data_IF_602112285297
#
_entry.id   IF_602112285297
#
_cell.length_a   1.000
_cell.length_b   1.000
_cell.length_c   1.000
_cell.angle_alpha   90.00
_cell.angle_beta   90.00
_cell.angle_gamma   90.00
#
_symmetry.space_group_name_H-M   'P 1'
#
loop_
_entity.id
_entity.type
_entity.pdbx_description
1 polymer ?
#
# COMPACT_ATOMS: atom_id res chain seq x y z
N UNK A 1 -5.86 -40.91 43.14
CA UNK A 1 -5.78 -40.15 41.52
C UNK A 1 -4.69 -38.83 42.35
N UNK A 2 -3.41 -39.10 41.79
CA UNK A 2 -2.97 -37.20 41.72
C UNK A 2 -2.91 -36.81 40.45
N UNK A 3 -3.99 -35.80 40.31
CA UNK A 3 -4.28 -34.75 39.24
C UNK A 3 -2.77 -34.29 39.18
N UNK A 4 -2.18 -34.55 38.36
CA UNK A 4 -0.63 -33.41 37.78
C UNK A 4 -1.47 -32.16 37.54
N UNK A 5 -1.96 -31.02 39.01
CA UNK A 5 -2.45 -30.04 38.54
C UNK A 5 -1.54 -29.05 37.64
N UNK A 6 -0.10 -29.06 37.67
CA UNK A 6 0.98 -28.25 37.00
C UNK A 6 0.92 -28.09 35.43
N UNK A 7 1.03 -29.81 34.85
CA UNK A 7 0.47 -29.57 33.94
C UNK A 7 -1.19 -29.20 32.98
N UNK A 8 -2.36 -29.26 34.22
CA UNK A 8 -3.14 -28.83 33.38
C UNK A 8 -3.54 -27.17 33.73
N UNK A 9 -2.85 -26.50 34.78
CA UNK A 9 -2.58 -25.30 35.14
C UNK A 9 -1.97 -24.52 33.96
N UNK A 10 -0.58 -25.31 32.83
CA UNK A 10 -0.14 -25.44 32.33
C UNK A 10 -0.78 -25.25 30.39
N UNK A 11 -1.48 -25.95 30.43
CA UNK A 11 -2.52 -25.82 29.39
C UNK A 11 -3.55 -24.98 29.17
N UNK A 12 -4.20 -24.48 30.59
CA UNK A 12 -5.31 -23.97 30.66
C UNK A 12 -4.67 -22.19 30.23
N UNK A 13 -3.32 -21.47 31.09
CA UNK A 13 -2.77 -20.72 30.58
C UNK A 13 -2.48 -20.17 29.56
N UNK A 14 -2.33 -21.58 28.61
CA UNK A 14 -1.69 -21.60 27.55
C UNK A 14 -3.25 -21.20 26.86
N UNK A 15 -4.39 -22.08 26.65
CA UNK A 15 -5.21 -21.79 25.98
C UNK A 15 -5.97 -20.12 26.25
N UNK A 16 -5.79 -19.91 27.66
CA UNK A 16 -6.10 -18.21 28.20
C UNK A 16 -5.74 -17.07 26.87
N UNK A 17 -4.13 -17.37 26.98
CA UNK A 17 -3.03 -16.71 26.50
C UNK A 17 -3.92 -16.55 24.89
N UNK A 18 -3.44 -17.92 24.22
CA UNK A 18 -4.04 -17.87 22.77
C UNK A 18 -5.17 -17.55 22.45
N UNK A 19 -5.82 -17.38 23.01
CA UNK A 19 -7.65 -17.24 23.01
C UNK A 19 -7.61 -15.33 23.36
N UNK A 20 -6.91 -15.13 24.14
CA UNK A 20 -6.58 -13.68 23.97
C UNK A 20 -6.16 -12.98 22.94
N UNK A 21 -5.09 -13.96 22.76
CA UNK A 21 -4.56 -13.52 21.45
C UNK A 21 -5.07 -13.59 20.07
N UNK A 22 -5.95 -14.35 19.73
CA UNK A 22 -7.05 -14.19 18.82
C UNK A 22 -7.88 -13.10 19.08
N UNK A 23 -8.39 -13.06 20.15
CA UNK A 23 -9.25 -11.65 20.32
C UNK A 23 -8.48 -10.16 19.99
N UNK A 24 -7.15 -9.85 20.60
CA UNK A 24 -6.28 -8.58 19.67
C UNK A 24 -6.32 -8.71 18.52
N UNK A 25 -6.13 -9.98 17.57
CA UNK A 25 -6.00 -9.93 16.18
C UNK A 25 -7.18 -9.61 15.73
N UNK A 26 -8.13 -10.34 16.14
CA UNK A 26 -9.66 -9.51 15.79
C UNK A 26 -10.07 -8.33 15.94
N UNK A 27 -9.50 -7.41 16.92
CA UNK A 27 -10.11 -6.51 17.05
C UNK A 27 -8.50 -5.39 16.34
N UNK A 28 -7.62 -5.92 16.29
CA UNK A 28 -6.77 -5.20 14.90
C UNK A 28 -7.32 -5.12 13.83
N UNK A 29 -8.10 -6.01 13.21
CA UNK A 29 -8.67 -6.37 11.84
C UNK A 29 -9.89 -5.48 12.11
N UNK A 30 -10.64 -5.14 12.93
CA UNK A 30 -11.66 -4.21 12.91
C UNK A 30 -11.50 -3.13 12.70
N UNK A 31 -10.02 -2.49 13.39
CA UNK A 31 -9.44 -1.01 12.97
C UNK A 31 -9.52 -0.82 11.56
N UNK A 32 -8.65 -1.80 11.23
CA UNK A 32 -8.11 -2.10 9.90
C UNK A 32 -8.98 -1.85 8.73
N UNK A 33 -10.63 -2.47 8.81
CA UNK A 33 -11.41 -2.82 7.86
C UNK A 33 -12.56 -1.10 8.10
N UNK A 34 -12.32 -0.77 9.70
CA UNK A 34 -12.36 1.05 9.72
C UNK A 34 -12.12 2.20 8.61
N UNK A 35 -10.83 1.93 8.60
CA UNK A 35 -9.80 2.85 8.28
C UNK A 35 -9.84 2.25 6.36
N UNK A 36 -9.92 0.99 6.56
CA UNK A 36 -9.86 0.46 4.59
C UNK A 36 -11.60 1.03 4.70
N UNK A 37 -13.05 1.23 5.30
CA UNK A 37 -13.81 1.79 4.87
C UNK A 37 -14.29 3.21 4.94
N UNK A 38 -12.87 4.04 5.05
CA UNK A 38 -12.67 5.09 4.92
C UNK A 38 -11.99 5.60 3.72
N UNK A 39 -10.97 4.86 3.36
CA UNK A 39 -10.02 4.98 2.46
C UNK A 39 -11.19 4.90 0.86
N UNK A 40 -12.15 3.92 1.26
CA UNK A 40 -12.79 3.60 -0.39
C UNK A 40 -14.00 4.53 -0.12
N UNK A 41 -14.42 5.26 0.83
CA UNK A 41 -15.60 6.62 0.74
C UNK A 41 -14.54 7.94 0.59
N UNK A 42 -13.40 8.17 0.62
CA UNK A 42 -12.96 8.87 0.35
C UNK A 42 -12.53 8.74 -1.37
N UNK A 43 -12.39 7.73 -2.26
CA UNK A 43 -12.26 7.54 -3.35
C UNK A 43 -13.12 7.68 -4.30
N UNK A 44 -14.57 7.46 -3.86
CA UNK A 44 -16.03 7.29 -4.31
C UNK A 44 -16.60 9.16 -3.76
N UNK A 45 -16.03 9.59 -3.14
CA UNK A 45 -16.30 11.59 -3.15
C UNK A 45 -16.09 12.29 -4.29
N UNK A 46 -16.75 13.23 -4.22
CA UNK A 46 -16.41 14.30 -5.41
C UNK A 46 -15.04 14.87 -5.31
N UNK A 47 -14.69 14.89 -6.16
CA UNK A 47 -13.50 15.56 -6.25
C UNK A 47 -13.05 16.63 -6.11
N UNK A 48 -11.71 16.90 -5.28
CA UNK A 48 -11.11 18.10 -4.74
C UNK A 48 -10.70 18.80 -5.58
N UNK A 49 -10.73 19.64 -5.95
CA UNK A 49 -10.56 21.17 -6.67
C UNK A 49 -8.83 21.13 -6.69
N UNK A 50 -7.80 20.58 -7.67
CA UNK A 50 -5.98 21.07 -7.02
C UNK A 50 -5.44 22.16 -7.36
N UNK A 51 -5.44 23.14 -6.65
CA UNK A 51 -5.21 24.39 -6.98
C UNK A 51 -3.51 24.85 -6.28
N UNK A 52 -3.17 26.21 -6.82
CA UNK A 52 -2.09 26.66 -6.73
C UNK A 52 -1.50 26.72 -5.28
N UNK A 53 -2.83 26.92 -4.23
CA UNK A 53 -2.30 26.73 -2.70
C UNK A 53 -2.14 25.26 -2.41
N UNK A 54 -0.94 25.36 -1.57
CA UNK A 54 -0.38 23.79 -0.85
C UNK A 54 -1.06 23.45 -0.28
N UNK A 55 -2.09 22.09 -0.61
CA UNK A 55 -2.87 21.52 0.52
C UNK A 55 -2.30 20.42 1.06
N UNK A 56 -2.44 20.44 2.32
CA UNK A 56 -1.70 19.41 3.60
C UNK A 56 -2.01 18.01 2.80
N UNK A 57 -1.15 16.72 2.87
CA UNK A 57 -1.35 15.86 3.05
C UNK A 57 -2.33 15.09 3.53
N UNK A 58 -2.18 15.17 5.27
CA UNK A 58 -3.15 14.66 5.86
C UNK A 58 -4.26 15.23 5.45
N UNK A 59 -4.63 16.06 5.01
CA UNK A 59 -6.27 16.78 4.65
C UNK A 59 -6.79 15.92 3.55
N UNK A 60 -5.97 15.40 2.52
CA UNK A 60 -6.39 15.29 1.02
C UNK A 60 -6.17 13.67 0.80
N UNK A 61 -5.16 13.17 1.82
CA UNK A 61 -4.47 11.65 1.29
C UNK A 61 -6.32 10.70 1.35
N UNK A 62 -6.23 9.94 -0.25
CA UNK A 62 -7.04 9.17 -0.54
C UNK A 62 -8.60 9.45 -0.74
N UNK A 63 -8.40 11.06 -1.14
CA UNK A 63 -9.64 11.81 -1.63
C UNK A 63 -8.95 11.86 -3.25
N UNK A 64 -10.46 11.39 -3.82
CA UNK A 64 -10.27 11.78 -5.11
C UNK A 64 -10.32 13.15 -5.44
N UNK A 65 -9.19 13.81 -6.61
CA UNK A 65 -9.05 14.86 -6.72
C UNK A 65 -8.58 15.24 -8.06
N UNK A 66 -9.34 16.48 -8.39
CA UNK A 66 -9.13 16.97 -9.92
C UNK A 66 -8.26 18.00 -10.04
N UNK A 67 -7.38 18.24 -11.42
CA UNK A 67 -6.37 19.17 -11.75
C UNK A 67 -6.57 19.69 -12.97
N UNK A 68 -6.26 21.04 -13.19
CA UNK A 68 -6.36 21.48 -14.37
C UNK A 68 -4.57 21.87 -14.45
N UNK A 69 -4.10 22.15 -15.57
CA UNK A 69 -3.01 22.01 -16.30
C UNK A 69 -2.48 21.45 -17.19
N UNK A 70 -1.10 21.61 -17.08
CA UNK A 70 -0.32 20.83 -18.41
C UNK A 70 0.95 20.24 -17.68
N UNK A 71 1.31 19.27 -18.45
CA UNK A 71 2.54 17.90 -17.84
C UNK A 71 3.85 18.53 -18.72
N UNK A 72 4.69 18.68 -17.88
CA UNK A 72 6.37 19.12 -17.95
C UNK A 72 6.81 17.79 -18.22
N UNK A 73 7.06 17.51 -19.42
CA UNK A 73 7.32 16.28 -20.20
C UNK A 73 8.90 15.77 -19.53
N UNK A 74 9.75 16.95 -19.78
CA UNK A 74 11.53 17.27 -19.76
C UNK A 74 11.48 16.29 -18.16
N UNK A 75 10.98 16.70 -17.39
CA UNK A 75 11.21 16.71 -15.98
C UNK A 75 10.47 15.50 -15.29
N UNK A 76 10.32 14.37 -16.41
CA UNK A 76 9.95 12.66 -16.23
C UNK A 76 10.68 12.28 -15.58
N UNK A 77 10.00 10.92 -14.42
CA UNK A 77 10.52 9.96 -13.81
C UNK A 77 9.61 9.04 -14.05
N UNK A 78 11.01 7.52 -14.17
CA UNK A 78 10.14 6.57 -14.34
C UNK A 78 10.79 5.77 -13.62
N UNK A 79 9.91 5.78 -12.40
CA UNK A 79 9.84 4.80 -11.47
C UNK A 79 10.26 2.92 -11.70
N UNK A 80 11.18 2.08 -11.59
CA UNK A 80 11.81 0.85 -12.30
C UNK A 80 11.05 -0.11 -10.80
N UNK A 81 11.47 -1.03 -11.25
CA UNK A 81 10.89 -2.14 -10.66
C UNK A 81 9.16 -2.17 -9.96
N UNK A 82 8.89 -2.10 -11.15
CA UNK A 82 7.08 -1.79 -11.03
C UNK A 82 6.64 -3.29 -12.09
N UNK A 83 6.44 -4.69 -11.44
CA UNK A 83 5.68 -5.48 -11.92
C UNK A 83 4.24 -5.22 -12.41
N UNK A 84 4.00 -5.70 -13.63
CA UNK A 84 2.35 -5.91 -13.73
C UNK A 84 2.13 -7.14 -15.01
N UNK A 85 1.32 -7.98 -14.29
CA UNK A 85 1.14 -9.06 -14.83
C UNK A 85 2.19 -9.83 -15.32
N UNK A 86 3.66 -10.02 -14.64
CA UNK A 86 3.90 -11.04 -14.73
C UNK A 86 5.21 -10.24 -15.55
N UNK A 87 5.03 -8.88 -16.00
CA UNK A 87 6.19 -8.03 -16.42
C UNK A 87 6.65 -6.65 -15.90
N UNK A 88 8.33 -6.87 -15.80
CA UNK A 88 8.63 -5.60 -15.29
C UNK A 88 8.05 -4.56 -16.17
N UNK A 89 8.17 -2.96 -15.15
CA UNK A 89 7.64 -1.90 -16.16
C UNK A 89 8.06 -1.09 -15.43
N UNK A 90 7.46 -0.21 -15.89
CA UNK A 90 7.72 1.77 -15.42
C UNK A 90 6.72 2.44 -14.81
N UNK A 91 6.93 2.74 -13.37
CA UNK A 91 5.26 3.88 -13.32
C UNK A 91 6.17 5.16 -13.81
N UNK A 92 4.93 6.06 -14.51
CA UNK A 92 5.63 7.25 -15.03
C UNK A 92 5.23 8.61 -14.37
N UNK A 93 5.99 8.93 -13.68
CA UNK A 93 6.00 10.10 -13.02
C UNK A 93 6.21 11.56 -13.28
N UNK A 94 5.26 12.06 -13.27
CA UNK A 94 5.50 13.17 -14.29
C UNK A 94 5.42 14.29 -13.71
N UNK A 95 5.81 15.91 -13.20
CA UNK A 95 5.63 16.86 -12.72
C UNK A 95 4.14 17.46 -13.97
N UNK A 96 3.05 18.34 -12.95
CA UNK A 96 1.91 18.46 -13.91
C UNK A 96 2.05 20.05 -13.70
N UNK A 97 2.30 21.49 -14.14
CA UNK A 97 1.75 22.15 -13.75
C UNK A 97 0.70 22.92 -13.68
N UNK A 98 -0.45 23.26 -13.04
CA UNK A 98 -1.38 23.93 -12.53
C UNK A 98 -1.43 25.20 -13.17
N UNK A 99 -2.59 25.63 -13.86
CA UNK A 99 -3.14 26.65 -14.02
C UNK A 99 -3.03 27.42 -13.46
N UNK A 100 -3.43 27.35 -12.17
CA UNK A 100 -3.28 28.62 -11.20
C UNK A 100 -1.75 29.53 -10.53
N UNK A 101 -0.88 28.37 -11.08
CA UNK A 101 0.00 28.09 -10.53
C UNK A 101 0.38 27.54 -9.62
N UNK A 102 1.57 26.94 -9.01
CA UNK A 102 2.42 25.56 -8.26
C UNK A 102 2.37 24.61 -9.31
N UNK A 103 2.84 23.43 -8.81
CA UNK A 103 2.98 22.20 -9.68
C UNK A 103 2.70 21.01 -8.56
N UNK A 104 1.81 19.85 -9.14
CA UNK A 104 1.64 18.55 -8.54
C UNK A 104 2.25 17.28 -9.08
N UNK A 105 2.96 16.49 -8.28
CA UNK A 105 3.25 15.29 -9.11
C UNK A 105 2.39 14.60 -9.14
N UNK A 106 2.08 13.84 -10.74
CA UNK A 106 1.08 13.32 -11.51
C UNK A 106 1.85 10.94 -11.63
N UNK A 107 1.66 10.65 -10.98
CA UNK A 107 1.59 8.89 -11.55
C UNK A 107 0.94 8.71 -12.54
N UNK A 108 1.21 8.71 -13.67
CA UNK A 108 0.43 8.69 -15.48
C UNK A 108 -0.21 7.09 -15.26
N UNK A 109 0.63 6.41 -15.01
CA UNK A 109 0.25 4.97 -15.54
C UNK A 109 1.39 3.82 -15.55
N UNK A 110 1.82 3.03 -15.83
CA UNK A 110 2.30 1.81 -16.27
C UNK A 110 3.05 1.85 -16.87
N UNK A 111 4.14 1.70 -17.77
CA UNK A 111 4.62 1.32 -19.13
C UNK A 111 5.33 0.03 -18.88
N UNK A 112 5.73 -0.88 -19.82
CA UNK A 112 5.89 -2.06 -19.80
C UNK A 112 7.86 -1.45 -20.12
N UNK A 113 8.84 -2.53 -19.49
CA UNK A 113 10.18 -1.99 -19.59
C UNK A 113 10.42 -2.78 -20.91
N UNK A 114 11.76 -2.32 -21.56
CA UNK A 114 12.29 -2.93 -22.71
C UNK A 114 13.20 -3.85 -21.87
N UNK A 115 13.33 -5.28 -22.55
CA UNK A 115 13.69 -6.38 -21.69
C UNK A 115 14.99 -6.46 -22.63
N UNK A 116 15.61 -5.56 -23.72
CA UNK A 116 17.19 -6.05 -24.65
C UNK A 116 17.46 -4.62 -23.80
N UNK A 117 17.05 -3.48 -23.99
CA UNK A 117 18.01 -2.23 -23.40
C UNK A 117 17.32 -1.29 -22.14
N UNK A 118 18.21 -1.85 -20.81
CA UNK A 118 17.02 -1.80 -19.64
C UNK A 118 17.02 0.12 -19.33
N UNK A 119 17.84 0.07 -19.99
CA UNK A 119 17.76 2.23 -20.38
C UNK A 119 16.27 2.83 -21.35
N UNK A 120 15.83 1.86 -22.20
CA UNK A 120 15.13 2.52 -23.29
C UNK A 120 13.47 2.46 -22.56
N UNK A 121 12.92 3.92 -22.98
CA UNK A 121 11.96 4.09 -22.70
C UNK A 121 10.63 3.60 -23.87
N UNK A 122 9.78 2.88 -24.02
CA UNK A 122 8.91 2.66 -24.65
C UNK A 122 8.01 4.40 -24.91
N UNK A 123 7.48 4.49 -26.60
CA UNK A 123 6.79 5.46 -26.69
C UNK A 123 5.36 5.66 -26.35
N UNK A 124 5.10 6.84 -25.57
CA UNK A 124 3.70 7.27 -24.81
C UNK A 124 3.38 8.78 -25.57
N UNK A 125 1.88 8.88 -25.58
CA UNK A 125 1.68 10.09 -25.68
C UNK A 125 1.29 10.97 -24.37
N UNK A 126 2.07 12.08 -24.41
CA UNK A 126 1.63 13.44 -23.60
C UNK A 126 1.23 14.48 -24.06
N UNK A 127 -0.30 14.67 -24.03
CA UNK A 127 -1.22 15.62 -24.12
C UNK A 127 -0.31 17.25 -23.86
N UNK A 128 -0.79 17.86 -25.41
CA UNK A 128 -0.52 19.46 -25.44
C UNK A 128 -1.28 20.18 -24.71
N UNK A 129 -0.89 21.04 -24.00
CA UNK A 129 -1.52 22.67 -23.69
C UNK A 129 -1.76 21.75 -22.25
N UNK A 130 -2.91 22.76 -21.91
CA UNK A 130 -3.65 22.76 -20.44
C UNK A 130 -5.02 21.17 -20.82
N UNK A 131 -5.48 20.74 -19.64
CA UNK A 131 -5.64 19.67 -19.86
C UNK A 131 -6.29 19.26 -18.05
N UNK A 132 -7.41 18.78 -18.06
CA UNK A 132 -7.95 18.37 -16.95
C UNK A 132 -7.82 16.93 -16.13
N UNK A 133 -7.21 16.84 -15.45
CA UNK A 133 -6.86 14.95 -14.88
C UNK A 133 -7.66 14.87 -13.63
N UNK A 134 -8.00 13.43 -13.54
CA UNK A 134 -8.47 13.04 -12.06
C UNK A 134 -7.65 12.15 -11.69
N UNK A 135 -7.51 12.11 -10.25
CA UNK A 135 -6.94 11.13 -9.36
C UNK A 135 -7.10 10.54 -8.22
N UNK A 136 -6.34 9.57 -7.20
CA UNK A 136 -6.47 10.00 -6.31
C UNK A 136 -5.05 10.60 -5.52
N UNK A 137 -5.06 11.34 -4.72
CA UNK A 137 -4.19 11.88 -3.82
C UNK A 137 -3.46 11.04 -3.13
N UNK A 138 -2.67 10.86 -3.02
CA UNK A 138 -1.61 10.10 -2.14
C UNK A 138 -0.22 10.53 -2.05
N UNK A 139 0.24 9.79 -0.93
CA UNK A 139 1.62 10.35 -0.41
C UNK A 139 2.64 10.47 -1.15
N UNK A 140 3.03 9.35 -1.95
CA UNK A 140 4.45 9.16 -2.82
C UNK A 140 3.21 8.26 -4.25
N UNK A 141 4.16 8.19 -5.20
CA UNK A 141 3.73 7.91 -6.52
C UNK A 141 3.51 6.16 -6.38
N UNK A 142 4.88 5.89 -5.66
CA UNK A 142 5.01 4.24 -5.20
C UNK A 142 6.34 4.32 -4.65
N UNK A 143 6.48 3.14 -3.31
CA UNK A 143 7.47 2.87 -2.74
C UNK A 143 7.89 1.52 -3.19
N UNK A 144 8.55 1.18 -3.97
CA UNK A 144 9.44 -0.43 -3.47
C UNK A 144 10.82 -0.15 -2.61
N UNK A 145 11.10 -1.71 -2.26
CA UNK A 145 12.17 -1.88 -1.61
C UNK A 145 13.41 -1.42 -2.52
N UNK A 146 14.14 -0.87 -1.72
CA UNK A 146 15.29 -0.55 -2.62
C UNK A 146 16.38 -1.49 -1.70
N UNK A 147 17.25 -2.36 -2.46
CA UNK A 147 18.45 -2.96 -1.91
C UNK A 147 19.76 -2.03 -2.32
N UNK A 148 20.40 -1.96 -1.22
CA UNK A 148 21.25 -0.83 -1.75
C UNK A 148 21.21 0.51 -1.83
N UNK A 149 22.41 1.91 -2.28
CA UNK A 149 22.13 2.92 -2.12
C UNK A 149 22.67 3.24 -3.93
N UNK A 150 21.83 4.51 -4.33
CA UNK A 150 21.91 5.29 -5.38
C UNK A 150 20.81 4.92 -6.35
N UNK A 151 20.21 3.98 -6.09
CA UNK A 151 19.18 3.65 -7.32
C UNK A 151 17.45 4.93 -7.10
N UNK A 152 17.25 5.86 -6.59
CA UNK A 152 16.62 6.54 -6.06
C UNK A 152 18.17 8.06 -6.51
N UNK A 153 18.62 7.78 -6.98
CA UNK A 153 19.16 9.35 -6.42
C UNK A 153 19.26 10.32 -7.41
N UNK A 154 19.36 11.47 -7.27
CA UNK A 154 18.87 12.71 -7.39
C UNK A 154 19.41 12.72 -9.28
N UNK A 155 18.74 13.85 -10.28
CA UNK A 155 19.07 13.63 -11.20
C UNK A 155 19.10 12.74 -12.34
N UNK A 156 18.82 11.51 -12.00
CA UNK A 156 18.70 10.30 -12.63
C UNK A 156 17.01 10.18 -13.53
N UNK A 157 16.59 9.75 -14.45
CA UNK A 157 15.64 9.94 -15.26
C UNK A 157 14.60 8.73 -14.94
N UNK A 158 15.40 7.37 -14.55
CA UNK A 158 15.07 6.32 -14.21
C UNK A 158 15.47 5.95 -12.41
N UNK A 159 14.40 5.82 -11.74
CA UNK A 159 14.77 5.47 -9.96
C UNK A 159 13.76 4.53 -9.69
N UNK A 160 14.63 4.12 -8.75
CA UNK A 160 13.19 3.19 -8.19
C UNK A 160 12.24 3.78 -6.75
N UNK A 161 12.41 5.11 -6.38
CA UNK A 161 11.74 5.83 -5.66
C UNK A 161 12.43 7.01 -5.85
N UNK A 162 10.92 7.73 -5.76
CA UNK A 162 10.65 9.13 -5.78
C UNK A 162 9.79 10.13 -4.53
N UNK A 163 10.95 10.75 -4.04
CA UNK A 163 10.15 11.67 -2.54
C UNK A 163 9.24 13.13 -2.78
N UNK A 164 8.89 12.80 -2.86
CA UNK A 164 8.40 14.39 -3.38
C UNK A 164 8.80 15.66 -2.82
N UNK A 165 8.95 15.90 -1.45
CA UNK A 165 10.11 16.81 -0.96
C UNK A 165 11.83 16.82 -1.41
N UNK A 166 12.33 16.05 -1.99
CA UNK A 166 13.60 15.78 -2.21
C UNK A 166 13.20 16.03 -3.82
N UNK A 167 12.26 15.78 -4.68
CA UNK A 167 12.49 15.88 -6.09
C UNK A 167 11.74 18.01 -6.09
N UNK A 168 11.05 18.03 -5.13
CA UNK A 168 10.81 19.51 -5.13
C UNK A 168 12.39 20.13 -4.56
N UNK A 169 13.41 19.80 -4.05
CA UNK A 169 14.71 20.77 -3.69
C UNK A 169 15.59 20.53 -5.12
N UNK A 170 15.16 19.22 -5.50
CA UNK A 170 16.03 18.63 -6.35
C UNK A 170 15.79 19.90 -7.83
N UNK A 171 14.34 19.80 -8.32
CA UNK A 171 13.98 20.92 -8.97
C UNK A 171 13.75 22.62 -9.11
N UNK A 172 13.75 22.83 -7.38
CA UNK A 172 13.75 23.83 -7.53
C UNK A 172 11.54 24.10 -7.47
N UNK A 173 10.67 23.38 -7.99
CA UNK A 173 9.34 23.12 -8.45
C UNK A 173 8.89 23.89 -7.39
N UNK A 174 7.68 24.46 -6.85
CA UNK A 174 6.95 24.94 -5.96
C UNK A 174 5.83 23.48 -6.37
N UNK A 175 6.27 22.54 -5.46
CA UNK A 175 5.17 20.93 -5.67
C UNK A 175 4.49 21.19 -4.51
N UNK A 176 2.95 20.62 -4.53
CA UNK A 176 2.10 20.02 -3.47
C UNK A 176 2.61 19.07 -2.97
N UNK A 177 2.29 18.58 -1.49
CA UNK A 177 3.14 17.80 -0.90
C UNK A 177 2.29 15.92 -1.01
N UNK A 178 2.40 16.40 -1.86
CA UNK A 178 1.69 14.49 -2.28
C UNK A 178 1.67 14.16 -3.89
N UNK A 179 0.81 13.26 -4.58
CA UNK A 179 1.20 12.86 -5.50
C UNK A 179 -0.22 12.73 -6.42
N UNK A 180 -0.83 13.26 -7.23
CA UNK A 180 -1.96 12.32 -7.96
C UNK A 180 -1.61 10.79 -8.40
N UNK A 181 -2.05 9.69 -7.67
CA UNK A 181 -2.62 9.15 -8.68
C UNK A 181 -3.31 8.93 -10.11
N UNK A 182 -3.69 9.11 -11.28
CA UNK A 182 -4.07 9.49 -11.96
C UNK A 182 -4.75 8.33 -12.62
N UNK A 183 -6.61 8.68 -12.48
CA UNK A 183 -7.03 7.76 -12.97
C UNK A 183 -8.15 8.09 -14.22
N UNK A 184 -8.16 9.37 -14.87
CA UNK A 184 -8.35 9.88 -16.18
C UNK A 184 -7.63 9.68 -17.11
N UNK A 185 -8.34 9.05 -18.28
CA UNK A 185 -7.62 8.39 -19.42
C UNK A 185 -7.42 9.74 -20.36
N UNK A 186 -6.13 10.13 -20.89
CA UNK A 186 -6.04 11.22 -22.13
C UNK A 186 -5.33 10.60 -22.91
N UNK A 187 -5.67 9.01 -23.12
CA UNK A 187 -5.42 8.54 -24.61
C UNK A 187 -3.73 7.99 -24.84
N UNK A 188 -2.91 8.38 -23.48
CA UNK A 188 -1.57 7.92 -23.44
C UNK A 188 -1.38 6.51 -23.72
N UNK A 189 -2.44 5.84 -23.46
CA UNK A 189 -1.81 4.09 -23.49
C UNK A 189 -1.09 3.72 -22.50
N UNK A 190 -0.77 4.24 -21.53
CA UNK A 190 -0.65 3.99 -19.86
C UNK A 190 -1.92 3.18 -19.16
N UNK A 191 -1.02 1.84 -18.42
CA UNK A 191 -2.05 0.99 -18.01
C UNK A 191 -2.11 1.71 -16.57
N UNK A 192 -3.44 1.88 -15.82
CA UNK A 192 -4.15 2.73 -14.82
C UNK A 192 -4.99 1.76 -13.82
N UNK A 193 -3.94 -0.01 -13.56
CA UNK A 193 -4.57 -0.21 -13.17
C UNK A 193 -3.92 -0.56 -11.62
N UNK A 194 -4.36 0.26 -10.96
CA UNK A 194 -4.08 0.56 -9.65
C UNK A 194 -4.12 -0.61 -8.41
N UNK A 195 -3.28 -0.97 -7.42
CA UNK A 195 -3.36 -2.07 -6.41
C UNK A 195 -4.66 -0.82 -5.79
N UNK A 196 -5.32 -1.78 -5.36
CA UNK A 196 -6.76 -1.68 -3.95
C UNK A 196 -5.91 -1.09 -2.75
N UNK A 197 -5.44 0.22 -2.45
CA UNK A 197 -5.24 0.39 -0.94
C UNK A 197 -5.41 -0.23 0.18
N UNK A 198 -4.65 -1.81 0.35
CA UNK A 198 -5.36 -2.86 1.39
C UNK A 198 -4.51 -2.61 2.74
N UNK A 199 -4.93 -2.56 3.85
CA UNK A 199 -4.78 -2.30 4.74
C UNK A 199 -3.86 -3.88 5.39
N UNK A 200 -4.44 -4.77 4.83
CA UNK A 200 -4.11 -6.31 4.99
C UNK A 200 -4.74 -6.37 6.05
N UNK A 201 -6.19 -6.78 5.96
CA UNK A 201 -6.99 -6.94 6.93
C UNK A 201 -6.81 -8.73 7.10
N UNK A 202 -6.88 -9.53 6.02
CA UNK A 202 -7.05 -10.80 5.86
C UNK A 202 -5.92 -11.77 6.60
N UNK A 203 -4.60 -10.87 6.44
CA UNK A 203 -3.63 -11.65 7.58
C UNK A 203 -3.55 -11.69 9.10
N UNK A 204 -4.75 -10.61 9.86
CA UNK A 204 -5.24 -10.86 11.19
C UNK A 204 -6.43 -11.78 11.08
N UNK A 205 -7.20 -11.82 10.53
CA UNK A 205 -8.11 -13.03 10.38
C UNK A 205 -7.30 -14.31 10.65
N UNK A 206 -5.65 -14.75 9.65
CA UNK A 206 -5.69 -15.48 9.54
C UNK A 206 -4.65 -16.08 10.52
N UNK A 207 -4.24 -14.95 11.29
CA UNK A 207 -3.27 -15.01 12.45
C UNK A 207 -4.65 -15.41 13.84
N UNK A 208 -5.42 -14.53 13.80
CA UNK A 208 -6.78 -14.87 14.81
C UNK A 208 -7.44 -16.16 14.98
N UNK A 209 -7.08 -17.10 13.32
CA UNK A 209 -7.73 -18.52 12.73
C UNK A 209 -6.49 -19.36 13.93
N UNK A 210 -5.56 -19.42 13.14
CA UNK A 210 -4.11 -20.16 14.46
C UNK A 210 -4.22 -19.51 15.59
N UNK A 211 -4.27 -19.03 16.41
CA UNK A 211 -4.20 -18.83 17.26
C UNK A 211 -5.50 -19.67 18.51
N UNK A 212 -6.63 -19.63 17.56
CA UNK A 212 -7.81 -20.13 18.10
C UNK A 212 -7.34 -21.46 17.96
N UNK A 213 -7.10 -21.87 16.30
CA UNK A 213 -6.91 -23.42 16.46
C UNK A 213 -5.53 -24.22 17.01
N UNK A 214 -4.63 -22.92 17.82
CA UNK A 214 -3.48 -23.65 18.62
C UNK A 214 -4.28 -24.16 20.16
N UNK A 215 -5.26 -23.00 20.65
CA UNK A 215 -6.20 -23.06 21.88
C UNK A 215 -7.10 -24.17 21.95
N UNK A 216 -7.48 -25.00 20.46
CA UNK A 216 -8.42 -25.60 20.74
C UNK A 216 -7.37 -26.92 20.86
N UNK A 217 -6.43 -26.90 19.90
CA UNK A 217 -5.42 -28.05 20.05
C UNK A 217 -5.10 -28.40 21.13
N UNK A 218 -4.42 -27.36 21.97
CA UNK A 218 -3.85 -27.49 23.47
C UNK A 218 -5.01 -27.99 24.24
N UNK A 219 -6.01 -27.57 24.18
CA UNK A 219 -7.35 -28.44 25.00
C UNK A 219 -7.66 -29.69 24.62
N UNK A 220 -7.65 -30.12 23.33
CA UNK A 220 -8.00 -31.19 22.96
C UNK A 220 -6.91 -32.29 23.64
N UNK A 221 -5.39 -31.54 23.50
CA UNK A 221 -4.34 -32.49 23.38
C UNK A 221 -4.80 -32.83 25.47
N UNK A 222 -4.84 -31.76 26.13
CA UNK A 222 -4.79 -31.87 27.23
C UNK A 222 -5.94 -32.78 27.97
N UNK A 223 -7.57 -33.07 27.29
CA UNK A 223 -8.17 -33.87 27.33
C UNK A 223 -8.01 -35.36 27.62
N UNK A 224 -7.19 -34.98 26.20
CA UNK A 224 -6.84 -36.38 25.67
C UNK A 224 -5.82 -37.22 26.68
N UNK A 225 -4.75 -35.93 27.49
CA UNK A 225 -3.96 -36.80 27.93
C UNK A 225 -4.21 -37.35 29.54
N UNK A 226 -5.83 -36.66 29.89
CA UNK A 226 -6.39 -37.01 30.88
C UNK A 226 -6.66 -38.12 30.89
N UNK A 227 -7.70 -38.22 30.36
CA UNK A 227 -8.05 -39.54 29.74
C UNK A 227 -7.69 -40.58 29.61
N UNK A 228 -6.03 -40.54 29.25
CA UNK A 228 -4.97 -41.71 28.84
C UNK A 228 -4.64 -42.00 30.48
N UNK A 229 -4.53 -40.57 31.27
CA UNK A 229 -3.95 -41.31 32.84
C UNK A 229 -5.24 -42.01 33.64
N UNK A 230 -6.55 -41.29 33.61
CA UNK A 230 -7.18 -41.66 34.21
C UNK A 230 -7.40 -43.29 34.01
N UNK A 231 -7.70 -44.03 32.44
CA UNK A 231 -7.48 -45.09 32.12
C UNK A 231 -6.18 -46.06 32.83
N UNK A 232 -5.24 -45.60 32.83
CA UNK A 232 -4.32 -45.99 33.25
C UNK A 232 -4.13 -46.71 34.79
N UNK A 233 -4.79 -45.50 35.48
CA UNK A 233 -5.08 -46.00 37.26
C UNK A 233 -6.05 -46.21 37.43
N UNK A 234 -6.62 -46.76 36.87
CA UNK A 234 -8.16 -47.24 36.49
C UNK A 234 -7.61 -49.43 36.34
N UNK A 235 -6.48 -49.21 36.16
CA UNK A 235 -6.56 -50.72 35.41
C UNK A 235 -5.16 -51.18 36.33
N UNK A 236 -4.69 -50.44 37.62
CA UNK A 236 -3.69 -50.78 38.02
C UNK A 236 -4.41 -50.76 39.45
#
# INVERSE_FOLDING_TARGET
MRIRWLPALLILAIVAVTIRLGFWQRDRAHQKEALQASIVRYEHAVPVDVGAQPIPLASIEFHRVRARGRFLPEQAVFLDNRPYNDQPGFYVVMPFKLSGGGVVLVNRGWLPRNIADRTAIEPFSTPDGDIEIEGIARADASRAFELGEGGSAAHQKIRQNLDVAAYAKETGLPLQPFVIQQTSDDGDKLVRDWPAATTGVERNYGYMFQWWAMAAAALGFGLYAARRAAKKSAGA
#
